data_IF_916280626607
#
_entry.id   IF_916280626607
#
_cell.length_a   1.000
_cell.length_b   1.000
_cell.length_c   1.000
_cell.angle_alpha   90.00
_cell.angle_beta   90.00
_cell.angle_gamma   90.00
#
_symmetry.space_group_name_H-M   'P 1'
#
loop_
_entity.id
_entity.type
_entity.pdbx_description
1 polymer ?
#
# COMPACT_ATOMS: atom_id res chain seq x y z
N UNK A 1 -0.62 -23.11 -0.14
CA UNK A 1 -0.47 -22.40 -1.25
C UNK A 1 -0.57 -20.53 -1.42
N UNK A 2 -2.04 -20.39 -0.87
CA UNK A 2 -2.21 -19.15 -0.57
C UNK A 2 -1.18 -18.03 0.10
N UNK A 3 -0.44 -18.51 1.53
CA UNK A 3 0.48 -17.85 2.36
C UNK A 3 1.69 -17.55 1.40
N UNK A 4 2.60 -18.58 0.18
CA UNK A 4 3.59 -18.97 -0.51
C UNK A 4 3.86 -17.43 -1.27
N UNK A 5 2.38 -17.40 -2.02
CA UNK A 5 2.18 -16.55 -3.20
C UNK A 5 2.09 -15.15 -2.66
N UNK A 6 1.21 -15.19 -1.31
CA UNK A 6 1.40 -13.78 -0.71
C UNK A 6 2.91 -13.51 -0.19
N UNK A 7 3.39 -14.36 0.39
CA UNK A 7 4.73 -14.21 1.07
C UNK A 7 5.57 -13.65 -0.01
N UNK A 8 5.88 -14.18 -1.35
CA UNK A 8 6.84 -13.87 -2.69
C UNK A 8 6.17 -12.73 -3.10
N UNK A 9 5.24 -11.93 -3.29
CA UNK A 9 4.53 -10.74 -3.52
C UNK A 9 4.80 -9.84 -2.62
N UNK A 10 4.42 -10.17 -0.99
CA UNK A 10 4.67 -9.20 0.05
C UNK A 10 6.05 -8.86 0.56
N UNK A 11 6.71 -9.98 0.58
CA UNK A 11 8.35 -9.80 1.18
C UNK A 11 9.21 -8.57 0.56
N UNK A 12 9.13 -8.59 -0.53
CA UNK A 12 10.27 -7.66 -1.37
C UNK A 12 9.71 -6.27 -0.70
N UNK A 13 8.33 -5.90 -0.59
CA UNK A 13 7.55 -4.76 0.08
C UNK A 13 8.32 -4.34 1.22
N UNK A 14 8.01 -5.40 1.77
CA UNK A 14 8.68 -5.58 3.41
C UNK A 14 10.33 -5.30 3.63
N UNK A 15 11.03 -5.75 2.86
CA UNK A 15 12.29 -5.98 2.29
C UNK A 15 12.60 -4.83 2.12
N UNK A 16 12.31 -3.81 1.01
CA UNK A 16 12.78 -2.89 0.83
C UNK A 16 12.59 -1.35 1.54
N UNK A 17 11.01 -1.64 2.37
CA UNK A 17 10.42 -0.29 2.79
C UNK A 17 10.07 -1.23 4.47
N UNK A 18 10.59 -1.50 5.04
CA UNK A 18 10.26 -1.50 6.84
C UNK A 18 9.63 -1.01 7.53
N UNK A 19 8.45 -1.38 8.10
CA UNK A 19 7.47 -0.43 8.69
C UNK A 19 8.47 0.59 9.43
N UNK A 20 7.86 2.00 9.55
CA UNK A 20 8.42 3.20 10.38
C UNK A 20 7.24 3.60 11.18
N UNK A 21 7.47 4.52 12.75
CA UNK A 21 6.27 5.14 13.08
C UNK A 21 5.58 6.07 11.79
N UNK A 22 4.00 5.83 12.61
CA UNK A 22 3.14 6.43 11.65
C UNK A 22 3.31 7.79 12.69
N UNK A 23 3.39 9.08 11.40
CA UNK A 23 3.21 10.73 12.24
C UNK A 23 1.67 10.90 12.81
N UNK A 24 1.17 11.70 13.75
CA UNK A 24 0.31 11.97 14.45
C UNK A 24 -0.92 12.35 13.78
N UNK A 25 -0.23 13.18 12.46
CA UNK A 25 -1.27 14.26 11.66
C UNK A 25 -1.84 12.87 10.27
N UNK A 26 -1.21 11.79 10.45
CA UNK A 26 -1.56 10.50 9.30
C UNK A 26 -2.75 10.46 9.03
N UNK A 27 -3.03 10.53 7.93
CA UNK A 27 -4.80 10.05 7.72
C UNK A 27 -5.24 8.87 7.18
N UNK A 28 -5.91 8.21 7.92
CA UNK A 28 -5.94 6.64 7.70
C UNK A 28 -7.12 5.90 7.74
N UNK A 29 -7.01 5.18 6.72
CA UNK A 29 -8.76 4.95 6.84
C UNK A 29 -7.99 3.13 6.91
N UNK A 30 -9.26 2.40 6.97
CA UNK A 30 -9.09 0.59 7.87
C UNK A 30 -10.10 -0.15 6.84
N UNK A 31 -9.30 -1.65 6.32
CA UNK A 31 -9.97 -2.43 5.33
C UNK A 31 -9.95 -1.91 3.96
N UNK A 32 -8.95 -1.26 3.86
CA UNK A 32 -8.54 -0.96 2.18
C UNK A 32 -8.33 -1.99 1.81
N UNK A 33 -8.64 -2.18 -0.04
CA UNK A 33 -8.54 -2.95 -1.00
C UNK A 33 -7.24 -2.22 -1.52
N UNK A 34 -6.27 -3.50 -2.02
CA UNK A 34 -5.09 -3.41 -2.72
C UNK A 34 -4.74 -4.44 -3.49
N UNK A 35 -4.31 -4.15 -5.08
CA UNK A 35 -3.87 -5.24 -5.49
C UNK A 35 -2.23 -5.25 -6.06
N UNK A 36 -1.67 -6.27 -5.39
CA UNK A 36 -0.34 -6.40 -5.27
C UNK A 36 0.38 -6.76 -6.59
N UNK A 37 0.40 -6.81 -7.56
CA UNK A 37 0.91 -7.55 -8.94
C UNK A 37 -0.44 -8.56 -9.51
N UNK A 38 0.08 -9.81 -9.48
CA UNK A 38 -1.24 -10.87 -9.48
C UNK A 38 -1.70 -10.63 -8.48
N UNK A 39 -2.22 -10.67 -7.44
CA UNK A 39 -2.53 -10.63 -5.94
C UNK A 39 -3.68 -9.62 -5.60
N UNK A 40 -4.96 -9.88 -5.50
CA UNK A 40 -5.97 -9.19 -5.04
C UNK A 40 -5.89 -9.12 -3.12
N UNK A 41 -5.65 -8.14 -2.51
CA UNK A 41 -5.54 -8.31 -1.39
C UNK A 41 -7.03 -7.64 -0.87
N UNK A 42 -8.04 -7.84 -0.91
CA UNK A 42 -9.80 -7.43 -0.55
C UNK A 42 -9.53 -6.91 1.00
N UNK A 43 -9.91 -5.92 1.37
CA UNK A 43 -10.14 -5.74 2.73
C UNK A 43 -9.07 -6.16 3.82
N UNK A 44 -7.95 -6.26 3.56
CA UNK A 44 -7.04 -6.65 3.87
C UNK A 44 -6.16 -5.73 4.64
N UNK A 45 -5.97 -4.25 3.97
CA UNK A 45 -4.97 -3.39 4.60
C UNK A 45 -5.58 -2.48 5.31
N UNK A 46 -5.00 -2.00 6.32
CA UNK A 46 -5.00 -0.60 6.69
C UNK A 46 -3.92 0.15 6.31
N UNK A 47 -4.64 1.54 5.69
CA UNK A 47 -3.71 2.42 5.26
C UNK A 47 -3.66 3.80 6.05
N UNK A 48 -2.28 4.20 6.39
CA UNK A 48 -1.85 5.16 6.78
C UNK A 48 -1.15 6.12 5.95
N UNK A 49 -1.22 7.56 5.71
CA UNK A 49 -0.77 8.43 4.48
C UNK A 49 -0.35 9.94 5.74
N UNK A 50 0.88 10.44 5.30
CA UNK A 50 1.97 10.99 6.00
C UNK A 50 2.45 11.68 4.91
N UNK A 51 3.45 12.88 6.30
CA UNK A 51 4.34 13.81 4.67
C UNK A 51 4.77 13.18 4.04
N UNK A 52 5.80 11.76 4.67
CA UNK A 52 6.85 11.40 3.76
C UNK A 52 6.56 9.68 3.33
N UNK A 53 5.64 8.85 3.94
CA UNK A 53 5.21 7.74 3.77
C UNK A 53 3.60 7.14 3.52
N UNK A 54 3.62 6.10 2.79
CA UNK A 54 2.61 5.49 2.24
C UNK A 54 2.54 4.09 3.82
N UNK A 55 2.07 4.23 4.61
CA UNK A 55 1.80 2.83 5.44
C UNK A 55 0.86 1.79 5.53
N UNK A 56 1.15 0.75 4.96
CA UNK A 56 0.32 -0.84 4.79
C UNK A 56 0.56 -1.28 5.27
N UNK A 57 -0.23 -1.40 6.54
CA UNK A 57 -0.77 -2.19 7.87
C UNK A 57 -1.72 -3.72 7.43
N UNK A 58 -1.24 -4.43 7.34
CA UNK A 58 -2.11 -5.89 7.29
C UNK A 58 -3.37 -5.72 8.14
N UNK A 59 -4.38 -6.12 8.22
CA UNK A 59 -5.55 -6.23 8.97
C UNK A 59 -4.97 -8.04 9.77
N UNK A 60 -5.62 -8.18 10.49
CA UNK A 60 -6.05 -9.28 11.64
C UNK A 60 -5.55 -10.94 10.80
N UNK A 61 -6.68 -10.60 9.88
CA UNK A 61 -6.24 -12.26 8.82
C UNK A 61 -5.16 -11.96 8.02
N UNK A 62 -4.70 -10.62 7.51
CA UNK A 62 -3.45 -10.71 6.70
C UNK A 62 -2.28 -10.94 7.46
N UNK A 63 -2.51 -10.67 9.21
CA UNK A 63 -0.87 -10.67 9.73
C UNK A 63 -1.48 -12.16 10.04
N UNK A 64 -2.06 -12.74 9.93
CA UNK A 64 -2.36 -14.76 10.41
C UNK A 64 -1.42 -15.16 9.25
N UNK A 65 -1.57 -14.82 8.09
CA UNK A 65 -0.94 -15.40 6.74
C UNK A 65 0.55 -15.07 6.60
N UNK A 66 1.28 -14.38 7.77
CA UNK A 66 2.49 -13.86 7.53
C UNK A 66 3.12 -12.33 7.06
N UNK A 67 1.61 -11.37 6.27
CA UNK A 67 2.17 -10.07 6.14
C UNK A 67 2.74 -9.39 7.16
N UNK A 68 3.80 -8.61 6.99
CA UNK A 68 3.82 -7.81 8.25
C UNK A 68 4.00 -6.29 7.55
N UNK A 69 3.62 -4.97 8.24
CA UNK A 69 3.59 -3.96 8.13
C UNK A 69 4.83 -3.31 7.31
N UNK A 70 4.44 -2.26 6.64
CA UNK A 70 5.60 -1.28 5.63
C UNK A 70 5.43 -0.37 4.98
N UNK A 71 6.25 0.61 5.01
CA UNK A 71 6.34 2.13 4.95
C UNK A 71 6.84 2.94 3.98
N UNK A 72 6.14 3.10 2.83
CA UNK A 72 7.17 2.95 1.64
C UNK A 72 7.15 4.25 1.27
N UNK A 73 8.19 5.15 1.16
CA UNK A 73 8.28 6.28 0.98
C UNK A 73 8.13 6.96 -0.57
N UNK A 74 7.46 8.06 -0.20
CA UNK A 74 6.91 8.70 -1.58
C UNK A 74 7.36 9.14 -3.21
N UNK A 75 9.11 9.26 -2.26
CA UNK A 75 9.93 8.65 -3.89
C UNK A 75 10.16 7.50 -4.45
N UNK A 76 9.77 6.35 -3.72
CA UNK A 76 9.93 4.94 -4.27
C UNK A 76 8.83 4.90 -4.86
N UNK A 77 7.81 5.51 -5.38
CA UNK A 77 6.29 5.23 -5.71
C UNK A 77 6.64 5.88 -7.06
N UNK A 78 6.13 5.26 -8.31
CA UNK A 78 6.05 5.71 -9.50
C UNK A 78 4.31 5.49 -9.92
N UNK A 79 4.04 6.92 -10.72
CA UNK A 79 3.05 7.14 -10.97
C UNK A 79 2.67 6.18 -12.42
N UNK A 80 1.36 5.39 -12.04
CA UNK A 80 1.37 4.63 -13.87
C UNK A 80 -0.04 5.10 -13.65
N UNK A 81 -1.24 5.32 -13.44
CA UNK A 81 -2.86 5.83 -13.86
C UNK A 81 -2.91 6.38 -12.40
N UNK A 82 -3.00 7.65 -11.82
CA UNK A 82 -3.66 7.98 -10.94
C UNK A 82 -5.29 8.79 -11.46
N UNK A 83 -5.35 9.11 -12.52
CA UNK A 83 -6.35 9.94 -12.61
C UNK A 83 -8.02 8.96 -12.78
N UNK A 84 -9.29 9.52 -12.64
CA UNK A 84 -10.23 9.17 -13.20
C UNK A 84 -11.33 8.02 -12.40
N UNK A 85 -10.29 7.70 -11.71
CA UNK A 85 -11.09 6.50 -10.90
C UNK A 85 -10.75 6.22 -9.60
N UNK A 86 -11.82 5.59 -8.79
CA UNK A 86 -11.66 5.22 -7.23
C UNK A 86 -10.50 4.53 -6.79
N UNK A 87 -9.61 3.85 -7.77
CA UNK A 87 -8.49 3.18 -7.70
C UNK A 87 -6.88 3.59 -8.47
N UNK A 88 -6.30 4.21 -8.46
CA UNK A 88 -4.91 4.57 -8.37
C UNK A 88 -3.88 3.21 -8.91
N UNK A 89 -3.34 3.51 -9.63
CA UNK A 89 -2.20 1.96 -10.43
C UNK A 89 -0.89 3.28 -10.09
N UNK A 90 0.18 2.19 -9.25
CA UNK A 90 1.65 2.87 -9.56
C UNK A 90 2.45 1.74 -9.22
N UNK A 91 3.83 2.19 -9.32
CA UNK A 91 5.23 1.60 -9.14
C UNK A 91 5.72 1.32 -7.96
N UNK A 92 6.43 0.59 -7.53
CA UNK A 92 6.60 0.57 -6.18
C UNK A 92 8.10 -0.83 -6.27
N UNK A 93 9.28 0.00 -6.84
CA UNK A 93 10.43 -0.88 -7.52
C UNK A 93 9.69 -1.89 -8.61
N UNK A 94 9.73 -2.71 -8.89
CA UNK A 94 9.28 -3.86 -9.77
C UNK A 94 8.34 -4.16 -9.96
N UNK A 95 7.48 -3.98 -8.65
CA UNK A 95 5.96 -4.30 -8.40
C UNK A 95 4.73 -3.06 -8.99
N UNK A 96 4.42 -3.30 -9.58
CA UNK A 96 2.64 -2.57 -9.86
C UNK A 96 1.68 -3.17 -8.37
N UNK A 97 1.44 -1.72 -8.14
CA UNK A 97 0.50 -1.59 -6.97
C UNK A 97 -1.18 -0.31 -7.80
N UNK A 98 -2.11 -1.68 -7.32
CA UNK A 98 -3.22 -0.61 -7.12
C UNK A 98 -3.82 -0.20 -5.83
N UNK A 99 -4.32 0.53 -5.62
CA UNK A 99 -4.63 0.89 -4.53
C UNK A 99 -6.02 1.90 -4.43
N UNK A 100 -6.47 2.51 -3.28
CA UNK A 100 -7.50 3.25 -3.47
C UNK A 100 -6.65 4.92 -4.16
N UNK A 101 -7.37 5.56 -4.33
CA UNK A 101 -6.88 6.88 -5.02
C UNK A 101 -6.37 7.63 -3.76
N UNK A 102 -7.29 8.18 -3.31
CA UNK A 102 -7.09 8.81 -1.94
C UNK A 102 -5.71 8.72 -1.11
N UNK A 103 -5.25 7.41 -1.38
CA UNK A 103 -4.08 7.52 -0.68
C UNK A 103 -2.86 7.28 -1.61
N UNK A 104 -2.83 7.06 -2.71
CA UNK A 104 -1.38 6.97 -3.75
C UNK A 104 -1.85 7.83 -4.59
N UNK A 105 -2.91 9.04 -4.64
CA UNK A 105 -3.01 10.22 -4.98
C UNK A 105 -2.45 11.63 -4.44
N UNK A 106 -1.99 11.46 -3.46
CA UNK A 106 -1.52 11.78 -2.40
C UNK A 106 0.10 12.53 -2.29
N UNK A 107 0.74 11.22 -3.02
CA UNK A 107 2.23 11.06 -3.20
C UNK A 107 2.30 12.18 -4.62
N UNK A 108 1.47 12.71 -5.40
CA UNK A 108 1.47 13.25 -6.45
C UNK A 108 0.72 14.89 -6.30
N UNK A 109 0.22 15.07 -5.31
CA UNK A 109 -0.86 16.15 -4.98
C UNK A 109 -2.38 16.72 -5.33
N UNK A 110 -3.14 15.39 -5.65
CA UNK A 110 -3.52 14.94 -6.05
C UNK A 110 -5.18 15.21 -4.74
N UNK A 111 -5.43 15.89 -4.99
CA UNK A 111 -6.63 16.43 -3.83
C UNK A 111 -7.75 14.95 -3.64
N UNK A 112 -7.89 14.62 -2.33
CA UNK A 112 -9.05 13.30 -1.98
C UNK A 112 -10.10 13.89 -2.62
N UNK A 113 -11.09 13.68 -3.57
CA UNK A 113 -12.01 13.89 -3.48
C UNK A 113 -13.01 13.72 -2.14
#
# INVERSE_FOLDING_TARGET
FLSVVLKRVWSPLIEGYPAVPIADDAVQRHFQSYRIGLVKLGSLVHTAVDEHYLHLMPAKFGRMLGMQPASVPWEAIEPVRLQGTKYAVVKIGSITVTGPSWALGLAFGEESP
#
